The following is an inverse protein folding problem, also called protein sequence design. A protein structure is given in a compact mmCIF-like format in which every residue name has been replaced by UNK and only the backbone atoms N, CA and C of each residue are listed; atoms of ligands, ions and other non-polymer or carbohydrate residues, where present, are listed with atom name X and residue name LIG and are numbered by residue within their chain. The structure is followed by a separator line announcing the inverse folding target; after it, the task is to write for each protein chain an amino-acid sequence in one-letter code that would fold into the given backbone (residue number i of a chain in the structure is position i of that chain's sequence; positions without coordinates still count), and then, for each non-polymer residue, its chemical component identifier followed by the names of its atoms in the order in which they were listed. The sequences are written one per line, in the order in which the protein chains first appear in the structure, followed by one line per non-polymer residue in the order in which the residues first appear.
data_IF_705412787766
#
_entry.id   IF_705412787766
#
_cell.length_a   1.000
_cell.length_b   1.000
_cell.length_c   1.000
_cell.angle_alpha   90.00
_cell.angle_beta   90.00
_cell.angle_gamma   90.00
#
_symmetry.space_group_name_H-M   'P 1'
#
loop_
_entity.id
_entity.type
_entity.pdbx_description
1 polymer ?
#
# COMPACT_ATOMS: atom_id res chain seq x y z
N UNK A 1 1.90 -2.92 -7.33
CA UNK A 1 2.21 -2.68 -5.83
C UNK A 1 0.93 -1.84 -5.82
N UNK A 2 0.61 -1.50 -4.77
CA UNK A 2 -0.53 0.32 -4.46
C UNK A 2 -0.13 -0.05 -2.94
N UNK A 3 -0.18 1.61 -3.06
CA UNK A 3 0.61 2.21 -1.77
C UNK A 3 -0.77 3.44 -1.34
N UNK A 4 -1.45 3.12 -0.13
CA UNK A 4 -2.65 3.83 0.39
C UNK A 4 -1.82 4.70 1.49
N UNK A 5 -1.46 6.41 0.92
CA UNK A 5 -1.01 7.07 2.51
C UNK A 5 -2.04 7.93 2.67
N UNK A 6 -2.97 7.93 3.70
CA UNK A 6 -3.33 9.18 4.21
C UNK A 6 -4.90 9.41 3.77
N UNK A 7 -5.25 8.27 2.72
CA UNK A 7 -6.43 8.37 2.10
C UNK A 7 -7.27 7.37 2.55
N UNK A 8 -8.28 8.39 3.47
CA UNK A 8 -9.24 7.32 4.14
C UNK A 8 -10.58 6.71 3.17
N UNK A 9 -11.02 7.52 1.78
CA UNK A 9 -12.06 6.81 1.00
C UNK A 9 -11.79 7.38 -0.33
N UNK A 10 -11.26 8.25 -0.97
CA UNK A 10 -10.69 8.58 -2.39
C UNK A 10 -9.74 7.21 -2.70
N UNK A 11 -8.68 7.11 -1.88
CA UNK A 11 -7.89 6.13 -2.46
C UNK A 11 -8.29 4.77 -2.73
N UNK A 12 -8.92 4.04 -1.88
CA UNK A 12 -9.76 3.00 -1.39
C UNK A 12 -10.83 2.39 -2.75
N UNK A 13 -11.27 3.62 -3.37
CA UNK A 13 -12.54 3.86 -3.57
C UNK A 13 -12.39 3.97 -5.20
N UNK A 14 -11.42 4.83 -5.51
CA UNK A 14 -11.06 5.20 -7.06
C UNK A 14 -10.31 3.52 -7.63
N UNK A 15 -9.45 3.36 -6.44
CA UNK A 15 -8.83 1.53 -6.10
C UNK A 15 -9.65 0.67 -7.10
N UNK A 16 -10.70 0.56 -5.78
CA UNK A 16 -11.42 -0.82 -6.56
C UNK A 16 -11.86 -0.77 -8.20
N UNK A 17 -12.36 0.57 -8.48
CA UNK A 17 -13.26 0.68 -10.06
C UNK A 17 -11.94 0.64 -10.48
N UNK A 18 -10.57 1.01 -10.87
CA UNK A 18 -9.70 1.05 -11.32
C UNK A 18 -9.08 -0.54 -11.51
N UNK A 19 -8.90 -1.67 -10.23
CA UNK A 19 -8.64 -2.53 -10.32
C UNK A 19 -9.75 -3.92 -11.08
N UNK A 20 -11.32 -3.23 -10.69
CA UNK A 20 -12.38 -3.97 -11.49
C UNK A 20 -12.39 -3.78 -12.93
N UNK A 21 -11.90 -2.71 -13.21
CA UNK A 21 -11.84 -2.70 -15.00
C UNK A 21 -10.78 -3.08 -15.69
N UNK A 22 -9.21 -3.15 -15.01
CA UNK A 22 -8.22 -3.61 -15.62
C UNK A 22 -8.49 -5.55 -15.10
N UNK A 23 -9.04 -6.03 -14.15
CA UNK A 23 -9.68 -7.34 -13.84
C UNK A 23 -10.65 -7.81 -15.16
N UNK A 24 -11.38 -6.98 -15.27
CA UNK A 24 -12.00 -6.88 -16.58
C UNK A 24 -11.76 -7.60 -18.03
N UNK A 25 -10.73 -6.33 -18.09
CA UNK A 25 -10.12 -6.54 -19.66
C UNK A 25 -9.09 -7.93 -19.35
N UNK A 26 -8.51 -8.17 -18.76
CA UNK A 26 -7.60 -8.99 -18.40
C UNK A 26 -8.46 -10.79 -18.58
N UNK A 27 -9.32 -10.32 -17.63
CA UNK A 27 -10.38 -12.02 -17.93
C UNK A 27 -11.06 -12.12 -19.58
N UNK A 28 -10.63 -10.94 -20.33
CA UNK A 28 -11.82 -11.12 -22.03
C UNK A 28 -10.32 -12.16 -22.28
N UNK A 29 -8.92 -11.61 -21.67
CA UNK A 29 -8.05 -12.23 -22.70
C UNK A 29 -7.55 -13.58 -22.40
N UNK A 30 -8.30 -14.04 -21.29
CA UNK A 30 -7.70 -15.61 -20.28
C UNK A 30 -6.52 -15.31 -19.66
N UNK A 31 -6.74 -13.98 -18.93
CA UNK A 31 -5.79 -13.18 -17.95
C UNK A 31 -6.32 -13.25 -17.11
N UNK A 32 -5.39 -13.15 -15.36
CA UNK A 32 -5.70 -12.92 -14.28
C UNK A 32 -5.15 -12.45 -13.46
N UNK A 33 -5.90 -11.63 -12.74
CA UNK A 33 -4.94 -10.43 -11.79
C UNK A 33 -5.49 -10.78 -10.38
N UNK A 34 -4.42 -11.16 -9.82
CA UNK A 34 -4.56 -11.57 -8.22
C UNK A 34 -3.18 -11.33 -7.83
N UNK A 35 -2.11 -11.41 -8.05
CA UNK A 35 -1.11 -11.41 -7.12
C UNK A 35 -0.19 -10.27 -7.09
N UNK A 36 -1.48 -9.12 -5.87
CA UNK A 36 -0.73 -8.27 -5.85
C UNK A 36 -0.08 -7.67 -4.39
N UNK A 37 1.19 -6.85 -4.09
CA UNK A 37 1.64 -6.26 -3.09
C UNK A 37 0.46 -4.78 -2.89
N UNK A 38 -0.04 -4.62 -1.53
CA UNK A 38 -0.72 -3.82 -1.07
C UNK A 38 -0.34 -3.16 0.54
N UNK A 39 -0.05 -2.12 0.38
CA UNK A 39 0.29 -0.92 1.77
C UNK A 39 -0.86 0.07 2.02
N UNK A 40 -1.02 0.09 3.40
CA UNK A 40 -1.81 1.24 3.96
C UNK A 40 -0.89 1.95 5.09
N UNK A 41 -0.49 3.27 4.62
CA UNK A 41 0.11 3.97 5.92
C UNK A 41 -0.94 4.89 6.48
N UNK A 42 -1.30 5.12 7.44
CA UNK A 42 -2.02 5.78 8.17
C UNK A 42 -2.04 5.67 9.88
N UNK A 43 -2.75 6.76 10.72
CA UNK A 43 -2.50 6.58 12.11
C UNK A 43 -3.49 5.96 12.95
N UNK A 44 -4.49 5.11 12.26
CA UNK A 44 -5.39 4.42 12.67
C UNK A 44 -5.40 3.27 13.29
N UNK A 45 -5.16 2.77 14.82
CA UNK A 45 -4.45 1.48 15.47
C UNK A 45 -5.73 -0.18 14.76
N UNK A 46 -4.68 -0.41 13.97
CA UNK A 46 -5.47 -1.72 13.89
C UNK A 46 -4.76 -2.86 14.61
N UNK A 47 -5.76 -3.90 14.96
CA UNK A 47 -5.20 -4.87 15.48
C UNK A 47 -4.09 -6.01 14.94
N UNK A 48 -3.52 -6.28 15.74
CA UNK A 48 -2.18 -7.63 15.25
C UNK A 48 -2.76 -8.58 14.24
N UNK A 49 -3.90 -8.81 14.09
CA UNK A 49 -4.53 -9.60 13.45
C UNK A 49 -5.71 -9.28 12.42
N UNK A 50 -5.42 -7.35 12.05
CA UNK A 50 -6.27 -7.24 10.79
C UNK A 50 -6.30 -7.92 9.85
N UNK A 51 -5.86 -8.64 9.28
CA UNK A 51 -6.05 -9.96 8.19
C UNK A 51 -7.29 -10.49 8.31
N UNK A 52 -7.93 -10.92 9.57
CA UNK A 52 -8.69 -11.69 9.64
C UNK A 52 -10.61 -10.74 8.98
N UNK A 53 -10.26 -9.33 9.11
CA UNK A 53 -11.25 -8.58 8.29
C UNK A 53 -11.28 -7.54 9.65
N UNK A 54 -12.27 -6.27 9.00
CA UNK A 54 -12.84 -5.42 10.09
C UNK A 54 -13.69 -6.27 11.06
N UNK A 55 -13.81 -5.54 12.31
CA UNK A 55 -15.15 -5.84 13.37
C UNK A 55 -16.46 -6.34 12.74
N UNK A 56 -17.70 -6.35 13.71
CA UNK A 56 -18.84 -6.33 13.01
C UNK A 56 -19.36 -4.48 12.59
N UNK A 57 -20.36 -4.61 12.38
CA UNK A 57 -20.88 -3.27 11.81
C UNK A 57 -21.05 -2.49 12.73
N UNK A 58 -21.12 -2.75 14.42
CA UNK A 58 -21.57 -2.09 15.45
C UNK A 58 -20.26 -1.50 16.13
N UNK A 59 -19.01 -1.88 15.67
CA UNK A 59 -17.71 -0.85 15.81
C UNK A 59 -17.63 0.08 14.91
N UNK A 60 -16.64 0.85 15.68
CA UNK A 60 -17.08 2.12 14.55
C UNK A 60 -15.45 2.00 13.51
N UNK A 61 -14.44 1.30 13.82
CA UNK A 61 -13.66 0.54 12.98
C UNK A 61 -13.89 0.11 12.01
N UNK A 62 -15.20 -0.76 11.46
CA UNK A 62 -15.80 -1.30 10.94
C UNK A 62 -15.94 -0.41 8.94
N UNK A 63 -16.22 1.13 9.62
CA UNK A 63 -16.02 2.32 8.32
C UNK A 63 -14.99 2.38 8.40
N UNK A 64 -13.67 2.35 8.38
CA UNK A 64 -12.21 2.31 8.35
C UNK A 64 -12.22 1.55 6.60
N UNK A 65 -12.33 1.80 5.50
CA UNK A 65 -12.28 1.92 4.26
C UNK A 65 -10.87 0.82 3.70
N UNK A 66 -10.20 1.22 4.06
CA UNK A 66 -9.08 1.10 3.51
C UNK A 66 -8.47 -0.40 4.17
N UNK A 67 -8.89 -0.38 5.56
CA UNK A 67 -8.74 -2.26 6.25
C UNK A 67 -9.46 -2.91 5.64
N UNK A 68 -10.74 -3.14 5.40
CA UNK A 68 -11.66 -3.83 4.51
C UNK A 68 -11.59 -3.85 3.13
N UNK A 69 -11.01 -3.13 2.19
CA UNK A 69 -11.02 -2.81 0.22
C UNK A 69 -9.59 -3.21 0.53
N UNK A 70 -8.14 -2.74 1.01
CA UNK A 70 -6.84 -2.64 0.27
C UNK A 70 -6.38 -4.01 2.03
N UNK A 71 -6.83 -4.03 2.18
CA UNK A 71 -5.82 -4.85 3.32
C UNK A 71 -6.66 -6.39 2.99
N UNK A 72 -7.61 -6.27 2.90
CA UNK A 72 -8.53 -7.65 2.91
C UNK A 72 -9.39 -8.34 1.99
N UNK A 73 -10.10 -7.51 1.29
CA UNK A 73 -10.59 -8.34 -0.11
C UNK A 73 -9.29 -7.75 -1.31
N UNK A 74 -8.75 -7.01 -1.20
CA UNK A 74 -7.69 -7.09 -2.62
C UNK A 74 -7.39 -8.03 -2.82
N UNK A 75 -6.66 -8.73 -1.57
CA UNK A 75 -5.57 -9.44 -1.74
C UNK A 75 -6.18 -11.19 -1.01
N UNK A 76 -7.63 -11.55 -1.38
CA UNK A 76 -8.56 -12.64 -0.74
C UNK A 76 -8.02 -13.72 -1.71
N UNK A 77 -8.06 -13.28 -3.30
CA UNK A 77 -7.75 -14.04 -4.27
C UNK A 77 -6.57 -14.20 -4.56
N UNK A 78 -5.50 -14.24 -3.78
CA UNK A 78 -3.88 -13.95 -3.61
C UNK A 78 -3.24 -12.69 -3.49
N UNK A 79 -1.87 -12.99 -2.91
CA UNK A 79 -1.38 -11.29 -3.16
C UNK A 79 -0.80 -11.26 -1.21
N UNK A 80 -0.43 -10.27 -1.17
CA UNK A 80 -0.04 -9.68 0.30
C UNK A 80 -0.31 -8.55 0.67
N UNK A 81 -0.99 -8.06 2.10
CA UNK A 81 -0.86 -6.77 2.24
C UNK A 81 -0.33 -6.67 3.58
N UNK A 82 -0.03 -5.07 3.27
CA UNK A 82 1.13 -4.34 4.91
C UNK A 82 -0.13 -3.10 5.22
N UNK A 83 -0.09 -3.48 6.88
CA UNK A 83 -0.31 -2.26 7.35
C UNK A 83 0.79 -1.68 7.81
N UNK A 84 0.81 -0.30 8.19
CA UNK A 84 1.87 0.43 8.19
C UNK A 84 1.19 1.67 9.34
N UNK A 85 1.35 1.58 10.65
CA UNK A 85 0.22 2.60 11.69
C UNK A 85 1.39 3.34 12.08
N UNK A 86 1.86 5.05 11.86
CA UNK A 86 2.19 5.80 12.37
C UNK A 86 2.61 7.37 11.06
N UNK A 87 3.08 8.11 11.83
CA UNK A 87 3.14 9.54 10.80
C UNK A 87 3.92 9.40 9.99
N UNK A 88 3.20 10.09 8.68
CA UNK A 88 4.00 10.00 7.47
C UNK A 88 5.27 10.15 7.75
N UNK A 89 6.06 11.57 8.16
CA UNK A 89 7.08 11.86 8.34
C UNK A 89 8.48 10.89 8.54
N UNK A 90 7.50 10.13 9.47
CA UNK A 90 8.26 8.76 9.78
C UNK A 90 8.24 7.41 9.12
N UNK A 91 7.01 7.06 8.46
CA UNK A 91 6.78 5.99 8.05
C UNK A 91 7.61 5.83 6.62
N UNK A 92 7.25 6.75 5.56
CA UNK A 92 7.36 7.46 4.35
C UNK A 92 9.16 7.48 4.13
N UNK A 93 9.84 8.13 4.76
CA UNK A 93 11.24 8.27 4.97
C UNK A 93 11.97 6.84 4.31
N UNK A 94 11.23 6.42 6.08
CA UNK A 94 11.87 4.88 6.44
C UNK A 94 11.70 3.81 5.36
N UNK A 95 10.22 3.82 4.84
CA UNK A 95 10.00 3.05 3.52
C UNK A 95 11.07 3.21 2.32
N UNK A 96 11.25 4.40 1.98
CA UNK A 96 12.86 5.01 1.24
C UNK A 96 14.22 4.36 1.73
N UNK A 97 14.29 4.67 2.73
CA UNK A 97 15.41 4.53 2.90
C UNK A 97 15.43 2.98 2.81
N UNK A 98 14.88 1.74 3.87
CA UNK A 98 14.89 0.28 3.56
C UNK A 98 14.86 -0.10 1.99
N UNK A 99 13.76 0.63 1.19
CA UNK A 99 14.24 -0.02 -0.07
C UNK A 99 15.40 0.33 -0.95
N UNK A 100 15.75 1.26 -0.33
CA UNK A 100 16.62 1.88 -1.42
C UNK A 100 18.23 0.89 -0.67
N UNK A 101 18.05 1.08 0.36
CA UNK A 101 19.17 0.01 1.03
C UNK A 101 19.43 -1.21 0.63
N UNK A 102 17.61 -1.94 0.56
CA UNK A 102 17.84 -3.14 -0.29
C UNK A 102 17.77 -3.55 -1.46
N UNK A 103 17.44 -2.74 -2.62
CA UNK A 103 17.75 -2.28 -3.59
C UNK A 103 19.52 -2.75 -4.29
N UNK A 104 19.90 -1.61 -3.31
CA UNK A 104 21.87 -1.98 -3.46
C UNK A 104 22.23 -3.47 -2.61
N UNK A 105 21.51 -3.80 -2.31
CA UNK A 105 22.07 -5.14 -1.55
C UNK A 105 22.03 -6.40 -1.80
N UNK A 106 21.17 -6.09 -3.28
CA UNK A 106 20.18 -6.97 -4.14
C UNK A 106 21.39 -6.78 -5.59
N UNK A 107 21.58 -5.72 -5.92
CA UNK A 107 22.01 -5.06 -7.40
C UNK A 107 23.24 -4.66 -7.45
N UNK A 108 24.20 -6.17 -7.52
CA UNK A 108 25.76 -5.49 -8.40
C UNK A 108 25.97 -4.68 -9.47
N UNK A 109 26.05 -3.46 -9.21
CA UNK A 109 26.25 -2.71 -9.73
C UNK A 109 25.62 -2.16 -11.42
N UNK A 110 25.31 -2.41 -12.10
CA UNK A 110 24.88 -2.78 -13.33
C UNK A 110 23.50 -2.00 -13.91
N UNK A 111 22.97 -1.77 -12.67
CA UNK A 111 21.37 -1.25 -13.26
C UNK A 111 21.25 0.14 -12.82
N UNK A 112 20.71 1.15 -12.92
CA UNK A 112 20.94 2.63 -13.10
C UNK A 112 20.42 3.17 -11.66
N UNK A 113 21.43 3.81 -10.58
CA UNK A 113 20.30 4.00 -9.22
C UNK A 113 19.10 5.25 -9.47
N UNK A 114 18.38 4.85 -8.52
CA UNK A 114 16.99 5.31 -8.98
C UNK A 114 17.65 6.74 -8.92
N UNK A 115 17.15 7.87 -9.73
CA UNK A 115 17.77 8.93 -9.76
C UNK A 115 17.21 9.77 -8.94
N UNK A 116 17.78 10.85 -8.08
CA UNK A 116 17.36 11.21 -6.72
C UNK A 116 17.67 12.67 -7.64
N UNK A 117 16.31 13.21 -7.65
CA UNK A 117 16.53 14.89 -7.90
C UNK A 117 16.90 15.41 -7.00
N UNK A 118 18.26 16.14 -6.69
CA UNK A 118 18.79 16.76 -5.67
C UNK A 118 18.60 17.96 -5.30
N UNK A 119 17.57 18.37 -4.62
CA UNK A 119 17.59 19.57 -3.44
C UNK A 119 16.69 19.24 -2.82
N UNK A 120 16.88 19.43 -1.03
CA UNK A 120 16.46 20.06 -0.05
C UNK A 120 17.45 20.12 0.74
N UNK A 121 18.29 20.89 0.86
CA UNK A 121 18.79 22.11 1.74
C UNK A 121 18.20 23.01 1.81
N UNK A 122 17.66 23.53 3.21
CA UNK A 122 17.23 24.09 4.34
C UNK A 122 15.92 23.53 4.00
N UNK A 123 16.03 23.57 5.57
CA UNK A 123 15.92 24.45 6.64
C UNK A 123 16.42 24.03 7.97
N UNK A 124 17.38 24.17 8.78
CA UNK A 124 17.60 24.87 10.12
C UNK A 124 17.07 26.07 10.66
N UNK A 125 16.29 26.28 11.44
CA UNK A 125 15.89 26.74 12.38
C UNK A 125 15.24 25.97 13.57
#
# INVERSE_FOLDING_TARGET
MFLNIGSAVAGPEVYLKALSMARNVARSQGREIRRFTTAVFDLVELPANYRHGPPSKDHPQYYYRPWKTILVRTVADGGRSYYFSGDHRRTIPTLWRETVAGWEAVTDSSLPRPVLGTRARHARV
#
